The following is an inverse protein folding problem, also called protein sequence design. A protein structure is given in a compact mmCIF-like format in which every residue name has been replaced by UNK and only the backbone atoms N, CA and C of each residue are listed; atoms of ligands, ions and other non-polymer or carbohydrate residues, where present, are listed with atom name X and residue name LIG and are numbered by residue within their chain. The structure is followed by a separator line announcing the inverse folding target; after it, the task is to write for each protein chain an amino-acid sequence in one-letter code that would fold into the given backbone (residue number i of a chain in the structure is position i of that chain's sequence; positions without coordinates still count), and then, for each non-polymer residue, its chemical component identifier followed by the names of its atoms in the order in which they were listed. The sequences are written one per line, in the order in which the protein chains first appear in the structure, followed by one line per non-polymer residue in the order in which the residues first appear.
data_IF_230943999778
#
_entry.id   IF_230943999778
#
_cell.length_a   1.000
_cell.length_b   1.000
_cell.length_c   1.000
_cell.angle_alpha   90.00
_cell.angle_beta   90.00
_cell.angle_gamma   90.00
#
_symmetry.space_group_name_H-M   'P 1'
#
loop_
_entity.id
_entity.type
_entity.pdbx_description
1 polymer ?
#
# COMPACT_ATOMS: atom_id res chain seq x y z
N UNK A 1 11.50 12.19 45.87
CA UNK A 1 11.32 10.58 44.95
C UNK A 1 11.31 11.52 44.22
N UNK A 2 12.54 11.54 42.79
CA UNK A 2 12.76 11.95 41.46
C UNK A 2 11.71 10.96 40.57
N UNK A 3 10.88 11.79 40.19
CA UNK A 3 10.06 11.37 39.02
C UNK A 3 10.53 11.43 37.73
N UNK A 4 10.88 9.44 37.57
CA UNK A 4 11.28 8.81 36.60
C UNK A 4 10.15 9.34 35.73
N UNK A 5 10.42 9.41 34.73
CA UNK A 5 9.30 9.72 33.11
C UNK A 5 8.68 8.18 33.31
N UNK A 6 7.36 7.90 32.88
CA UNK A 6 6.90 7.25 32.97
C UNK A 6 6.80 5.88 32.15
N UNK A 7 7.72 6.29 31.31
CA UNK A 7 8.08 5.53 29.91
C UNK A 7 9.43 5.39 30.45
N UNK A 8 10.35 4.50 30.71
CA UNK A 8 11.46 4.65 30.63
C UNK A 8 12.36 4.27 29.02
N UNK A 9 13.76 4.78 29.16
CA UNK A 9 14.44 4.70 27.97
C UNK A 9 15.60 3.92 28.08
N UNK A 10 15.66 2.57 28.56
CA UNK A 10 16.77 1.67 28.68
C UNK A 10 17.78 1.57 28.22
N UNK A 11 17.15 1.61 26.48
CA UNK A 11 18.28 1.63 25.48
C UNK A 11 17.96 2.47 24.36
N UNK A 12 18.96 4.06 24.79
CA UNK A 12 18.62 5.11 23.42
C UNK A 12 18.93 4.25 22.12
N UNK A 13 17.84 4.85 21.40
CA UNK A 13 18.23 4.72 19.89
C UNK A 13 17.73 3.89 19.81
N UNK A 14 16.79 2.88 20.47
CA UNK A 14 16.48 1.33 20.20
C UNK A 14 14.94 1.34 20.67
N UNK A 15 13.74 1.07 20.23
CA UNK A 15 12.44 0.53 20.42
C UNK A 15 11.52 1.94 19.95
N UNK A 16 10.22 1.46 20.40
CA UNK A 16 9.41 3.00 20.22
C UNK A 16 8.20 2.66 21.49
N UNK A 17 7.40 3.39 21.80
CA UNK A 17 6.00 3.97 22.28
C UNK A 17 4.96 2.80 21.42
N UNK A 18 4.31 1.67 22.09
CA UNK A 18 3.66 1.04 22.42
C UNK A 18 1.94 1.81 23.03
N UNK A 19 1.42 2.93 22.61
CA UNK A 19 0.26 3.31 23.25
C UNK A 19 -0.81 3.05 23.07
N UNK A 20 -1.59 3.12 23.77
CA UNK A 20 -3.34 2.76 23.59
C UNK A 20 -3.74 1.36 24.29
N UNK A 21 -3.75 1.06 25.43
CA UNK A 21 -3.85 -0.43 25.83
C UNK A 21 -3.55 0.06 27.30
N UNK A 22 -3.26 -1.04 27.96
CA UNK A 22 -3.02 -0.89 29.60
C UNK A 22 -1.91 -1.23 29.74
N UNK A 23 -1.09 -0.80 31.20
CA UNK A 23 0.29 -0.89 31.76
C UNK A 23 0.57 -2.50 32.50
N UNK A 24 -0.85 -2.68 32.57
CA UNK A 24 -0.56 -4.15 32.79
C UNK A 24 -0.45 -4.99 31.62
N UNK A 25 -0.82 -4.45 30.91
CA UNK A 25 -0.58 -6.12 30.02
C UNK A 25 0.31 -5.70 28.65
N UNK A 26 1.16 -4.79 29.17
CA UNK A 26 2.85 -3.92 28.96
C UNK A 26 2.27 -3.27 27.75
N UNK A 27 1.52 -2.36 27.77
CA UNK A 27 1.90 -1.32 26.67
C UNK A 27 2.04 -0.15 27.55
N UNK A 28 2.85 0.69 27.03
CA UNK A 28 3.48 2.03 27.56
C UNK A 28 2.41 2.94 27.78
N UNK A 29 2.57 3.91 28.97
CA UNK A 29 1.38 5.10 29.51
C UNK A 29 0.52 5.70 28.15
N UNK A 30 -0.40 5.58 28.16
CA UNK A 30 -1.23 6.12 27.10
C UNK A 30 -0.96 7.55 27.16
N UNK A 31 -1.20 8.43 26.68
CA UNK A 31 -0.84 10.08 26.38
C UNK A 31 -2.54 10.37 26.30
N UNK A 32 -2.81 11.63 27.15
CA UNK A 32 -4.08 12.66 27.00
C UNK A 32 -4.56 12.66 25.78
N UNK A 33 -5.80 12.21 25.16
CA UNK A 33 -6.48 12.31 23.86
C UNK A 33 -6.05 11.33 22.59
N UNK A 34 -5.25 10.25 23.21
CA UNK A 34 -4.59 9.02 21.95
C UNK A 34 -6.12 8.27 21.92
N UNK A 35 -6.49 7.80 21.37
CA UNK A 35 -7.89 7.51 20.81
C UNK A 35 -7.01 5.95 20.29
N UNK A 36 -6.04 6.03 19.53
CA UNK A 36 -6.29 4.67 18.47
C UNK A 36 -4.77 3.91 18.71
N UNK A 37 -4.40 2.86 18.36
CA UNK A 37 -4.23 1.83 19.10
C UNK A 37 -2.51 1.54 17.93
N UNK A 38 -1.08 1.98 18.54
CA UNK A 38 -0.06 2.28 18.03
C UNK A 38 0.32 0.44 17.21
N UNK A 39 -0.23 -0.21 17.75
CA UNK A 39 0.08 -1.66 17.56
C UNK A 39 -1.37 -2.17 17.29
N UNK A 40 -1.54 -2.73 15.94
CA UNK A 40 -2.29 -3.76 15.29
C UNK A 40 -2.32 -4.93 15.07
N UNK A 41 -2.83 -5.83 14.96
CA UNK A 41 -2.91 -7.16 14.17
C UNK A 41 -3.81 -7.28 13.32
N UNK A 42 -3.23 -8.45 11.74
CA UNK A 42 -4.70 -8.92 11.12
C UNK A 42 -5.30 -9.83 11.56
N UNK A 43 -6.74 -9.64 11.31
CA UNK A 43 -7.39 -11.34 11.46
C UNK A 43 -7.62 -12.14 9.96
N UNK A 44 -7.82 -13.09 10.46
CA UNK A 44 -7.47 -13.84 8.89
C UNK A 44 -7.95 -13.55 7.46
N UNK A 45 -8.78 -12.52 7.55
CA UNK A 45 -9.38 -11.71 6.21
C UNK A 45 -8.65 -10.39 6.32
N UNK A 46 -7.67 -9.97 6.99
CA UNK A 46 -6.62 -8.90 6.58
C UNK A 46 -7.50 -7.48 7.34
N UNK A 47 -8.52 -7.41 7.90
CA UNK A 47 -9.19 -6.41 8.72
C UNK A 47 -8.13 -6.13 9.96
N UNK A 48 -7.69 -4.96 10.59
CA UNK A 48 -6.68 -4.28 11.35
C UNK A 48 -7.73 -4.87 12.61
N UNK A 49 -7.20 -5.21 13.90
CA UNK A 49 -7.09 -5.75 14.76
C UNK A 49 -6.63 -5.01 16.07
N UNK A 50 -6.85 -4.61 17.21
CA UNK A 50 -6.01 -3.99 17.87
C UNK A 50 -5.76 -5.20 18.92
N UNK A 51 -4.15 -5.12 19.32
CA UNK A 51 -3.41 -5.94 20.18
C UNK A 51 -3.61 -5.56 21.44
N UNK A 52 -4.20 -6.45 22.24
CA UNK A 52 -5.03 -6.56 23.61
C UNK A 52 -3.82 -6.42 24.69
N UNK A 53 -2.83 -7.41 24.38
CA UNK A 53 -1.64 -7.48 25.07
C UNK A 53 -0.09 -7.88 24.67
N UNK A 54 0.86 -6.60 25.03
CA UNK A 54 2.13 -6.81 24.55
C UNK A 54 2.56 -8.17 24.70
N UNK A 55 2.55 -8.60 26.31
CA UNK A 55 3.02 -9.68 26.46
C UNK A 55 2.94 -11.24 25.87
N UNK A 56 1.72 -11.31 25.12
CA UNK A 56 1.22 -12.43 24.24
C UNK A 56 1.84 -12.55 22.84
N UNK A 57 2.01 -10.87 22.71
CA UNK A 57 2.35 -10.79 20.91
C UNK A 57 3.71 -10.91 20.89
N UNK A 58 3.84 -11.72 19.62
CA UNK A 58 5.09 -12.87 19.30
C UNK A 58 5.84 -12.31 17.78
N UNK A 59 6.84 -11.49 17.54
CA UNK A 59 7.46 -11.28 16.64
C UNK A 59 7.78 -12.28 15.45
N UNK A 60 7.50 -13.69 15.67
CA UNK A 60 8.16 -14.71 15.09
C UNK A 60 6.94 -15.21 13.92
N UNK A 61 6.85 -14.97 12.74
CA UNK A 61 5.77 -15.26 11.94
C UNK A 61 4.64 -14.34 11.73
N UNK A 62 4.75 -13.32 12.57
CA UNK A 62 3.13 -12.78 12.94
C UNK A 62 3.74 -11.35 12.20
N UNK A 63 2.48 -11.16 11.24
CA UNK A 63 2.19 -9.52 10.73
C UNK A 63 1.63 -8.68 11.62
N UNK A 64 2.46 -7.66 12.64
CA UNK A 64 1.82 -6.85 12.82
C UNK A 64 1.99 -5.51 11.93
N UNK A 65 0.52 -3.99 12.17
CA UNK A 65 1.15 -2.93 11.50
C UNK A 65 1.30 -2.20 13.11
N UNK A 66 2.68 -1.67 13.03
CA UNK A 66 3.01 -0.54 14.44
C UNK A 66 3.89 0.29 13.95
N UNK A 67 2.88 1.48 14.34
CA UNK A 67 3.28 2.82 14.08
C UNK A 67 4.42 3.47 14.97
N UNK A 68 5.56 3.51 14.32
CA UNK A 68 6.78 3.99 15.07
C UNK A 68 7.25 5.45 15.23
N UNK A 69 7.12 6.02 16.38
CA UNK A 69 7.08 7.35 16.70
C UNK A 69 8.24 7.89 17.09
N UNK A 70 9.60 7.10 16.81
CA UNK A 70 11.03 7.15 17.05
C UNK A 70 11.13 6.24 18.61
N UNK A 71 12.10 7.00 18.88
CA UNK A 71 12.70 6.16 20.31
C UNK A 71 12.43 6.51 21.34
N UNK A 72 12.75 6.00 22.70
CA UNK A 72 12.26 6.16 23.69
C UNK A 72 12.53 7.41 24.74
N UNK A 73 13.29 8.04 23.95
CA UNK A 73 13.89 9.14 24.84
C UNK A 73 12.98 10.59 24.55
N UNK A 74 12.36 10.47 23.43
CA UNK A 74 11.09 11.53 22.77
C UNK A 74 9.93 11.58 23.74
N UNK A 75 9.63 12.73 24.37
CA UNK A 75 8.23 13.54 25.21
C UNK A 75 7.21 13.29 24.57
N UNK A 76 6.20 11.94 24.44
CA UNK A 76 5.04 12.28 24.23
C UNK A 76 4.32 13.61 25.14
N UNK A 77 3.95 13.75 24.40
CA UNK A 77 3.12 15.55 24.68
C UNK A 77 1.62 15.61 23.80
N UNK A 78 1.38 14.28 22.76
CA UNK A 78 0.16 14.84 21.90
C UNK A 78 0.45 14.17 20.60
N UNK A 79 -0.75 14.21 19.28
CA UNK A 79 -0.70 13.48 18.26
C UNK A 79 0.52 13.79 17.20
N UNK A 80 0.87 15.51 17.19
CA UNK A 80 2.13 15.27 16.80
C UNK A 80 3.25 15.83 17.27
N UNK A 81 3.71 14.86 17.49
CA UNK A 81 5.09 15.10 18.29
C UNK A 81 6.29 14.72 17.02
N UNK A 82 7.34 15.39 16.76
CA UNK A 82 8.05 14.74 15.81
C UNK A 82 9.03 13.21 16.35
N UNK A 83 9.11 12.33 15.13
CA UNK A 83 9.44 11.18 15.76
C UNK A 83 11.35 11.63 15.30
N UNK A 84 11.61 10.65 15.93
CA UNK A 84 13.64 10.76 15.65
C UNK A 84 13.87 9.50 14.70
N UNK A 85 15.28 9.13 15.19
CA UNK A 85 15.39 8.04 14.16
C UNK A 85 15.73 6.74 15.56
N UNK A 86 15.09 5.74 15.02
CA UNK A 86 15.23 4.31 16.03
C UNK A 86 15.34 2.86 15.27
N UNK A 87 15.75 2.37 15.98
CA UNK A 87 16.29 0.81 15.74
C UNK A 87 14.94 -0.11 16.57
N UNK A 88 14.35 -0.52 15.37
CA UNK A 88 13.39 -1.91 15.93
C UNK A 88 14.46 -3.17 15.49
N UNK A 89 14.46 -4.42 17.20
CA UNK A 89 15.31 -5.46 17.28
C UNK A 89 14.12 -6.48 17.13
N UNK A 90 13.72 -7.76 17.02
CA UNK A 90 13.74 -8.52 17.32
C UNK A 90 14.62 -9.74 18.11
N UNK A 91 14.56 -11.03 18.85
CA UNK A 91 15.84 -11.70 19.33
C UNK A 91 14.65 -12.81 19.12
N UNK A 92 15.23 -13.88 19.10
CA UNK A 92 14.85 -15.09 19.35
C UNK A 92 15.74 -16.30 18.24
N UNK A 93 15.29 -17.20 18.35
CA UNK A 93 15.41 -18.59 17.18
C UNK A 93 15.23 -18.16 15.70
N UNK A 94 16.02 -18.03 15.12
CA UNK A 94 16.11 -17.93 13.02
C UNK A 94 14.70 -18.98 13.30
N UNK A 95 13.78 -18.44 12.36
CA UNK A 95 12.75 -19.43 11.47
C UNK A 95 13.62 -19.87 10.25
N UNK A 96 13.61 -21.35 10.33
CA UNK A 96 14.17 -21.84 8.93
C UNK A 96 13.51 -23.21 8.91
N UNK A 97 13.63 -23.40 7.37
CA UNK A 97 13.26 -24.78 6.61
C UNK A 97 12.27 -24.19 5.72
N UNK A 98 11.46 -25.14 4.95
CA UNK A 98 10.18 -24.15 4.57
C UNK A 98 8.67 -23.89 5.29
N UNK A 99 8.72 -22.63 5.07
CA UNK A 99 7.24 -22.19 6.04
C UNK A 99 5.91 -21.99 4.88
N UNK A 100 4.78 -22.73 5.68
CA UNK A 100 4.13 -22.67 5.11
C UNK A 100 2.72 -21.68 5.76
N UNK A 101 2.01 -21.56 4.93
CA UNK A 101 1.27 -19.93 5.52
C UNK A 101 -0.45 -20.43 4.81
N UNK A 102 -1.11 -20.42 5.76
CA UNK A 102 -2.65 -20.66 4.74
C UNK A 102 -2.95 -19.30 4.34
N UNK A 103 -3.50 -18.99 3.40
CA UNK A 103 -4.25 -17.73 3.03
C UNK A 103 -5.74 -17.89 2.74
N UNK A 104 -6.63 -17.13 3.42
CA UNK A 104 -7.74 -17.61 3.30
C UNK A 104 -8.59 -17.10 2.24
N UNK A 105 -10.00 -17.97 1.68
CA UNK A 105 -11.00 -17.92 0.49
C UNK A 105 -11.04 -16.67 0.53
N UNK A 106 -11.06 -15.73 1.08
CA UNK A 106 -11.66 -14.42 1.03
C UNK A 106 -10.85 -13.46 2.04
N UNK A 107 -10.95 -11.67 0.75
CA UNK A 107 -10.36 -10.86 2.19
C UNK A 107 -8.92 -11.06 2.05
N UNK A 108 -8.04 -10.41 2.78
CA UNK A 108 -6.25 -10.48 2.48
C UNK A 108 -5.83 -11.02 3.83
N UNK A 109 -5.11 -11.49 3.63
CA UNK A 109 -4.33 -12.65 4.57
C UNK A 109 -2.90 -11.99 4.64
N UNK A 110 -2.55 -11.21 5.70
CA UNK A 110 -1.21 -10.90 5.92
C UNK A 110 0.01 -11.89 6.51
N UNK A 111 0.72 -12.01 5.59
CA UNK A 111 2.05 -13.28 5.88
C UNK A 111 3.31 -11.72 6.01
N UNK A 112 3.93 -12.46 7.41
CA UNK A 112 5.54 -12.03 7.51
C UNK A 112 6.00 -12.70 6.69
N UNK A 113 7.56 -11.66 6.50
CA UNK A 113 8.59 -12.16 5.87
C UNK A 113 9.18 -13.21 6.67
N UNK A 114 9.13 -14.41 6.83
CA UNK A 114 9.48 -15.29 8.08
C UNK A 114 11.30 -15.34 8.34
N UNK A 115 11.97 -14.70 7.18
CA UNK A 115 13.36 -15.40 7.41
C UNK A 115 14.12 -13.76 7.60
N UNK A 116 15.47 -13.87 8.04
CA UNK A 116 15.90 -13.42 8.60
C UNK A 116 16.90 -12.37 7.22
N UNK A 117 15.94 -12.51 5.54
CA UNK A 117 17.12 -12.49 4.77
C UNK A 117 15.60 -11.48 3.90
N UNK A 118 15.66 -10.76 2.63
CA UNK A 118 14.77 -10.29 1.72
C UNK A 118 14.54 -11.51 1.35
N UNK A 119 13.01 -11.95 0.72
CA UNK A 119 12.77 -13.64 -0.15
C UNK A 119 12.09 -12.53 -1.31
N UNK A 120 12.27 -13.43 -3.00
CA UNK A 120 11.44 -12.98 -3.69
C UNK A 120 10.36 -13.09 -3.80
N UNK A 121 9.44 -12.60 -3.68
CA UNK A 121 7.46 -12.98 -4.39
C UNK A 121 7.72 -14.17 -5.66
N UNK A 122 8.05 -13.76 -6.46
CA UNK A 122 8.27 -13.92 -7.62
C UNK A 122 8.67 -16.05 -7.89
N UNK A 123 9.45 -16.28 -7.15
CA UNK A 123 10.21 -17.24 -6.93
C UNK A 123 9.05 -18.45 -6.13
N UNK A 124 8.30 -17.79 -4.72
CA UNK A 124 7.14 -18.18 -3.74
C UNK A 124 6.43 -19.54 -4.16
N UNK A 125 6.27 -21.27 -3.81
CA UNK A 125 5.65 -21.43 -4.04
C UNK A 125 3.86 -21.61 -3.69
N UNK A 126 2.66 -21.10 -4.58
CA UNK A 126 1.43 -20.47 -4.26
C UNK A 126 0.72 -21.76 -4.77
N UNK A 127 -0.48 -21.61 -4.06
CA UNK A 127 -1.78 -22.88 -4.47
C UNK A 127 -3.10 -21.66 -4.04
N UNK A 128 -3.67 -21.73 -5.34
CA UNK A 128 -5.01 -20.79 -5.16
C UNK A 128 -4.55 -19.31 -4.21
N UNK A 129 -3.50 -18.82 -4.39
CA UNK A 129 -3.23 -17.19 -4.24
C UNK A 129 -2.54 -16.39 -5.20
N UNK A 130 -3.12 -15.19 -5.37
CA UNK A 130 -2.80 -14.53 -6.86
C UNK A 130 -1.26 -14.23 -7.04
N UNK A 131 -0.62 -13.70 -8.13
CA UNK A 131 0.63 -13.16 -7.96
C UNK A 131 0.63 -11.38 -7.72
N UNK A 132 0.32 -11.43 -6.89
CA UNK A 132 -0.09 -9.79 -7.23
C UNK A 132 -0.04 -10.01 -4.84
N UNK A 133 0.46 -8.48 -4.44
CA UNK A 133 0.49 -8.39 -3.40
C UNK A 133 0.44 -7.00 -2.94
N UNK A 134 0.38 -6.35 -1.71
CA UNK A 134 0.68 -5.72 -1.29
C UNK A 134 1.75 -4.88 -0.33
N UNK A 135 2.33 -4.13 0.08
CA UNK A 135 3.36 -4.10 0.88
C UNK A 135 2.69 -2.11 1.71
N UNK A 136 3.20 -2.00 2.89
CA UNK A 136 2.82 -0.82 3.29
C UNK A 136 4.38 -0.08 3.30
N UNK A 137 4.55 1.15 2.50
CA UNK A 137 5.50 1.85 1.79
C UNK A 137 5.52 2.96 2.91
N UNK A 138 6.11 3.31 4.04
CA UNK A 138 6.54 4.62 4.86
C UNK A 138 7.05 5.41 4.67
N UNK A 139 7.43 5.67 3.52
CA UNK A 139 7.45 7.04 2.77
C UNK A 139 6.83 7.66 1.92
N UNK A 140 5.71 7.03 1.73
CA UNK A 140 4.86 7.38 1.01
C UNK A 140 4.27 8.55 1.63
N UNK A 141 3.89 9.95 1.14
CA UNK A 141 2.57 10.98 1.77
C UNK A 141 1.59 10.81 2.24
N UNK A 142 0.69 10.19 1.83
CA UNK A 142 -0.43 9.69 2.55
C UNK A 142 -1.28 11.24 2.03
N UNK A 143 -2.13 11.20 3.35
CA UNK A 143 -2.79 12.52 3.99
C UNK A 143 -2.36 12.87 5.21
N UNK A 144 -1.26 12.16 5.96
CA UNK A 144 -0.93 12.29 6.86
C UNK A 144 1.17 12.41 7.17
N UNK A 145 1.37 11.81 6.11
CA UNK A 145 3.07 11.90 5.47
C UNK A 145 3.71 10.61 6.68
N UNK A 146 2.75 9.66 7.06
CA UNK A 146 2.65 8.01 7.77
C UNK A 146 2.91 6.74 6.64
N UNK A 147 2.70 7.28 5.81
CA UNK A 147 2.86 5.56 4.63
C UNK A 147 1.28 5.59 3.79
N UNK A 148 1.82 4.77 2.82
CA UNK A 148 0.47 3.99 2.18
C UNK A 148 0.31 2.86 1.39
N UNK A 149 -0.79 1.87 1.33
CA UNK A 149 -0.24 0.19 0.69
C UNK A 149 0.14 0.78 -0.59
N UNK A 150 1.21 0.42 -1.37
CA UNK A 150 1.30 -0.23 -2.39
C UNK A 150 1.01 -1.56 -3.15
N UNK A 151 0.40 -1.55 -4.13
CA UNK A 151 0.33 -2.61 -4.99
C UNK A 151 1.61 -3.57 -5.86
N UNK A 152 2.01 -4.52 -5.66
CA UNK A 152 3.27 -5.07 -6.43
C UNK A 152 2.69 -6.17 -6.97
N UNK A 153 2.29 -6.02 -8.80
CA UNK A 153 0.90 -7.09 -9.48
C UNK A 153 2.13 -7.64 -10.86
N UNK A 154 1.71 -8.91 -10.63
CA UNK A 154 2.34 -9.03 -11.47
C UNK A 154 1.64 -9.17 -13.24
N UNK A 155 2.26 -8.61 -14.07
CA UNK A 155 1.48 -8.46 -15.44
C UNK A 155 1.85 -9.42 -16.64
N UNK A 156 2.72 -10.67 -16.06
CA UNK A 156 2.96 -11.66 -17.48
C UNK A 156 4.51 -11.52 -17.36
N UNK A 157 5.02 -10.77 -17.43
CA UNK A 157 6.97 -10.36 -17.69
C UNK A 157 7.31 -10.05 -16.61
N UNK A 158 6.00 -9.11 -15.95
CA UNK A 158 7.18 -8.51 -14.70
C UNK A 158 6.19 -8.12 -13.14
N UNK A 159 6.38 -6.99 -12.51
CA UNK A 159 5.64 -6.52 -12.12
C UNK A 159 5.56 -5.46 -12.15
N UNK A 160 4.32 -4.34 -12.11
CA UNK A 160 3.56 -2.94 -12.15
C UNK A 160 3.65 -2.73 -10.39
N UNK A 161 3.79 -1.34 -10.49
CA UNK A 161 4.05 -1.10 -9.17
C UNK A 161 3.14 0.08 -9.31
N UNK A 162 2.24 -0.08 -7.88
CA UNK A 162 0.74 1.29 -8.27
C UNK A 162 0.46 1.62 -6.50
N UNK A 163 0.18 3.06 -5.98
CA UNK A 163 0.64 3.87 -7.19
C UNK A 163 2.56 3.43 -7.07
N UNK A 164 2.87 4.34 -7.49
CA UNK A 164 4.41 4.78 -7.83
C UNK A 164 5.41 4.96 -6.13
N UNK A 165 5.58 4.03 -5.59
CA UNK A 165 6.21 4.12 -4.61
C UNK A 165 7.51 5.03 -4.71
N UNK A 166 8.35 5.06 -3.15
CA UNK A 166 8.92 6.46 -2.61
C UNK A 166 10.04 5.23 -1.88
N UNK A 167 9.98 4.58 -1.59
CA UNK A 167 10.73 3.16 -1.19
C UNK A 167 10.78 2.51 -2.41
N UNK A 168 11.79 1.84 -2.20
CA UNK A 168 12.63 1.16 -3.34
C UNK A 168 11.61 -0.22 -2.89
N UNK A 169 10.25 -0.35 -3.10
CA UNK A 169 9.83 -1.36 -2.95
C UNK A 169 9.56 -2.25 -4.56
N UNK A 170 9.34 -4.12 -4.64
CA UNK A 170 9.59 -4.38 -6.01
C UNK A 170 8.89 -5.76 -5.18
N UNK A 171 9.15 -6.85 -5.97
CA UNK A 171 9.07 -8.11 -5.92
C UNK A 171 9.60 -8.83 -4.55
N UNK A 172 10.91 -8.21 -4.02
CA UNK A 172 11.51 -8.01 -3.16
C UNK A 172 10.81 -7.96 -1.73
N UNK A 173 10.32 -9.07 -0.88
CA UNK A 173 10.08 -8.29 0.13
C UNK A 173 11.02 -8.28 1.27
N UNK A 174 11.48 -7.37 2.02
CA UNK A 174 12.42 -7.19 3.19
C UNK A 174 12.69 -7.94 4.06
N UNK A 175 13.63 -8.25 5.11
CA UNK A 175 13.51 -8.81 6.41
C UNK A 175 13.00 -7.46 6.77
N UNK A 176 11.49 -8.25 7.76
CA UNK A 176 10.68 -7.49 9.02
C UNK A 176 9.68 -7.08 8.51
N UNK A 177 9.78 -6.82 6.74
CA UNK A 177 8.32 -5.89 6.11
C UNK A 177 7.32 -7.63 6.28
N UNK A 178 5.97 -6.78 6.50
CA UNK A 178 5.08 -7.62 6.01
C UNK A 178 4.36 -7.63 5.02
N UNK A 179 3.73 -8.55 4.05
CA UNK A 179 2.74 -8.31 3.09
C UNK A 179 1.61 -8.43 3.45
N UNK A 180 0.59 -8.64 2.15
CA UNK A 180 -1.03 -8.90 1.94
C UNK A 180 -1.02 -9.37 0.88
N UNK A 181 -2.04 -10.79 0.61
CA UNK A 181 -1.84 -11.27 -0.27
C UNK A 181 -3.35 -11.33 -0.41
N UNK A 182 -4.01 -12.31 -1.71
CA UNK A 182 -5.21 -12.93 -1.99
C UNK A 182 -5.47 -13.92 -2.26
N UNK A 183 -6.41 -14.77 -2.13
CA UNK A 183 -6.82 -15.74 -2.88
C UNK A 183 -7.10 -15.72 -4.24
N UNK A 184 -7.38 -16.69 -5.22
CA UNK A 184 -8.01 -16.88 -6.68
C UNK A 184 -9.25 -16.58 -6.35
N UNK A 185 -9.91 -17.03 -5.40
CA UNK A 185 -11.30 -17.62 -4.76
C UNK A 185 -11.74 -18.32 -4.23
N UNK A 186 -10.53 -19.17 -3.76
CA UNK A 186 -10.86 -20.03 -2.61
C UNK A 186 -9.42 -20.52 -2.05
N UNK A 187 -9.78 -21.34 -0.48
CA UNK A 187 -8.96 -21.38 0.58
C UNK A 187 -7.39 -21.48 0.09
N UNK A 188 -6.18 -21.18 0.21
CA UNK A 188 -5.03 -21.46 -0.49
C UNK A 188 -4.08 -21.32 0.05
N UNK A 189 -3.03 -21.20 0.14
CA UNK A 189 -1.32 -21.32 0.86
C UNK A 189 -0.11 -21.05 0.11
N UNK A 190 0.76 -20.16 0.58
CA UNK A 190 2.27 -19.97 0.35
C UNK A 190 3.08 -20.89 0.81
N UNK A 191 3.87 -21.47 0.15
CA UNK A 191 5.31 -22.25 0.73
C UNK A 191 6.29 -21.02 0.54
N UNK A 192 7.09 -20.82 1.72
CA UNK A 192 8.25 -20.07 1.52
C UNK A 192 9.26 -20.96 1.64
N UNK A 193 10.28 -21.16 0.47
CA UNK A 193 11.51 -22.21 0.75
C UNK A 193 12.74 -21.19 1.14
N UNK A 194 13.59 -21.65 2.11
CA UNK A 194 14.86 -21.09 1.87
C UNK A 194 16.01 -20.53 0.41
N UNK A 195 15.36 -21.70 -0.41
CA UNK A 195 16.16 -21.37 -1.71
C UNK A 195 14.86 -20.00 -2.33
N UNK A 196 13.74 -19.16 -1.39
CA UNK A 196 13.55 -18.31 -1.94
C UNK A 196 14.08 -17.16 -1.46
N UNK A 197 14.93 -17.08 -0.40
CA UNK A 197 16.02 -16.14 -0.14
C UNK A 197 16.42 -14.94 -1.20
N UNK A 198 16.77 -13.97 -0.99
CA UNK A 198 17.24 -13.04 -2.48
C UNK A 198 18.75 -13.11 -2.16
N UNK A 199 19.30 -13.02 -2.59
CA UNK A 199 20.56 -12.70 -2.61
C UNK A 199 20.96 -11.10 -2.65
N UNK A 200 19.48 -10.41 -2.79
CA UNK A 200 19.75 -8.76 -3.51
C UNK A 200 20.00 -8.15 -1.63
N UNK A 201 20.73 -7.42 -1.75
CA UNK A 201 20.87 -6.45 -0.32
C UNK A 201 19.94 -6.11 0.19
N UNK A 202 19.73 -6.08 1.30
CA UNK A 202 18.80 -5.46 2.05
C UNK A 202 18.55 -4.12 2.29
N UNK A 203 17.32 -3.54 1.34
CA UNK A 203 16.93 -2.28 1.03
C UNK A 203 16.59 -1.60 1.77
N UNK A 204 16.61 -0.06 1.83
CA UNK A 204 16.38 1.27 2.41
C UNK A 204 15.18 1.44 2.43
N UNK A 205 14.12 0.46 3.37
CA UNK A 205 12.82 0.72 2.85
C UNK A 205 12.06 1.11 4.12
N UNK A 206 12.32 0.97 5.37
CA UNK A 206 12.18 1.59 6.42
C UNK A 206 12.80 2.74 7.01
N UNK A 207 13.96 2.58 6.36
CA UNK A 207 15.38 4.06 6.73
C UNK A 207 15.17 5.57 5.91
N UNK A 208 14.72 6.53 6.69
CA UNK A 208 14.89 8.02 6.01
C UNK A 208 16.48 8.07 5.81
N UNK A 209 16.37 8.57 4.23
CA UNK A 209 17.74 8.96 3.19
C UNK A 209 18.13 10.29 3.53
N UNK A 210 18.80 10.21 4.91
CA UNK A 210 19.61 11.43 4.98
C UNK A 210 20.13 12.36 3.76
N UNK A 211 20.01 13.24 2.87
CA UNK A 211 20.27 13.79 1.50
C UNK A 211 19.92 12.98 0.90
N UNK A 212 19.83 14.17 -0.30
CA UNK A 212 19.46 14.24 -1.82
C UNK A 212 19.91 13.01 -2.06
N UNK A 213 19.86 11.61 -2.16
CA UNK A 213 20.13 10.81 -3.08
C UNK A 213 19.45 10.57 -4.03
N UNK A 214 19.55 11.29 -5.14
CA UNK A 214 19.24 11.34 -6.54
C UNK A 214 19.64 9.87 -7.04
N UNK A 215 17.89 9.47 -6.97
CA UNK A 215 17.97 7.85 -7.15
C UNK A 215 18.98 7.46 -7.59
N UNK A 216 20.27 6.92 -6.95
CA UNK A 216 21.77 7.09 -7.26
C UNK A 216 22.02 5.03 -7.14
N UNK A 217 21.76 5.02 -8.70
CA UNK A 217 22.45 3.49 -9.41
C UNK A 217 22.71 2.68 -8.25
N UNK A 218 21.21 1.53 -8.44
CA UNK A 218 20.98 0.11 -8.52
C UNK A 218 20.78 0.45 -9.35
N UNK A 219 21.01 -0.72 -10.64
CA UNK A 219 20.81 -0.57 -12.33
C UNK A 219 19.38 -0.99 -12.26
N UNK A 220 18.84 -0.03 -13.26
CA UNK A 220 17.78 -0.41 -14.55
C UNK A 220 17.34 -1.43 -14.18
N UNK A 221 16.90 -2.46 -13.57
CA UNK A 221 15.93 -3.43 -13.29
C UNK A 221 15.06 -3.25 -12.06
N UNK A 222 13.81 -3.11 -12.91
CA UNK A 222 12.50 -3.01 -12.52
C UNK A 222 11.91 -1.70 -11.02
N UNK A 223 11.76 -0.59 -12.02
CA UNK A 223 11.40 0.59 -11.30
C UNK A 223 9.57 0.54 -11.93
N UNK A 224 9.58 0.02 -13.15
CA UNK A 224 8.08 -0.41 -13.53
C UNK A 224 8.25 -1.20 -15.07
N UNK A 225 7.70 -2.39 -14.99
CA UNK A 225 8.08 -3.55 -16.12
C UNK A 225 6.89 -3.60 -17.12
N UNK A 226 6.30 -2.41 -17.78
CA UNK A 226 5.08 -2.74 -18.30
C UNK A 226 4.86 -3.67 -18.86
N UNK A 227 3.55 -4.56 -18.59
CA UNK A 227 3.96 -5.91 -19.85
C UNK A 227 3.96 -5.54 -20.95
N UNK A 228 4.59 -6.81 -21.72
CA UNK A 228 5.17 -6.67 -23.45
C UNK A 228 4.33 -6.03 -23.44
N UNK A 229 3.81 -5.76 -24.55
CA UNK A 229 2.77 -4.61 -25.82
C UNK A 229 1.58 -4.77 -25.34
N UNK A 230 1.72 -3.80 -24.14
CA UNK A 230 0.66 -3.27 -23.52
C UNK A 230 0.44 -1.57 -23.29
N UNK A 231 -0.65 -1.47 -23.39
CA UNK A 231 -0.56 0.16 -23.44
C UNK A 231 -1.54 0.12 -21.94
N UNK A 232 -1.67 1.93 -21.55
CA UNK A 232 -2.43 1.78 -19.96
C UNK A 232 -3.07 3.04 -20.18
N UNK A 233 -3.56 3.57 -18.65
CA UNK A 233 -3.42 4.65 -18.11
C UNK A 233 -3.74 5.09 -16.84
N UNK A 234 -2.26 5.72 -15.93
CA UNK A 234 -2.30 6.01 -14.35
C UNK A 234 -3.19 6.89 -14.05
N UNK A 235 -4.09 6.44 -12.88
CA UNK A 235 -5.11 7.90 -12.33
C UNK A 235 -4.88 7.90 -11.19
N UNK A 236 -4.20 8.77 -10.78
CA UNK A 236 -3.44 9.46 -9.16
C UNK A 236 -4.62 10.38 -8.81
N UNK A 237 -4.93 9.42 -7.43
CA UNK A 237 -6.14 10.79 -6.62
C UNK A 237 -4.55 12.08 -6.05
N UNK A 238 -5.35 13.16 -5.85
CA UNK A 238 -3.84 13.81 -5.11
C UNK A 238 -4.92 15.21 -4.58
N UNK A 239 -4.75 15.37 -3.10
CA UNK A 239 -4.76 16.71 -2.54
C UNK A 239 -4.66 17.96 -3.16
N UNK A 240 -5.56 19.21 -3.57
CA UNK A 240 -5.31 20.16 -3.95
C UNK A 240 -5.50 21.74 -3.40
N UNK A 241 -5.50 21.48 -2.23
CA UNK A 241 -6.18 22.69 -1.20
C UNK A 241 -4.99 23.57 -0.56
N UNK A 242 -3.74 23.24 -0.99
CA UNK A 242 -2.60 23.88 -0.23
C UNK A 242 -1.13 23.32 -1.01
N UNK A 243 -0.16 23.66 -0.82
CA UNK A 243 1.28 23.74 -1.22
C UNK A 243 2.03 22.19 -1.08
N UNK A 244 0.83 21.01 -0.69
CA UNK A 244 1.16 19.85 -0.14
C UNK A 244 0.35 18.89 -0.96
N UNK A 245 1.33 18.31 -2.37
CA UNK A 245 0.84 17.48 -3.45
C UNK A 245 1.07 16.13 -2.78
N UNK A 246 0.36 15.44 -2.37
CA UNK A 246 0.70 13.76 -2.14
C UNK A 246 -0.72 13.31 -2.45
N UNK A 247 0.11 11.94 -3.48
CA UNK A 247 -1.20 10.55 -3.96
C UNK A 247 -1.33 10.05 -2.65
N UNK A 248 -2.93 10.72 -2.88
CA UNK A 248 -3.67 9.91 -1.85
C UNK A 248 -3.87 8.35 -2.18
N UNK A 249 -4.47 8.28 -3.32
CA UNK A 249 -4.60 6.58 -4.25
C UNK A 249 -4.18 7.06 -5.58
N UNK A 250 -4.06 6.06 -6.35
CA UNK A 250 -3.99 5.24 -7.68
C UNK A 250 -4.66 4.27 -8.22
N UNK A 251 -5.24 4.38 -9.57
CA UNK A 251 -5.40 3.03 -10.15
C UNK A 251 -4.83 2.91 -11.46
N UNK A 252 -4.72 1.88 -11.81
CA UNK A 252 -3.93 1.35 -13.28
C UNK A 252 -4.67 0.44 -14.07
N UNK A 253 -5.40 0.97 -15.57
CA UNK A 253 -5.60 0.54 -16.24
C UNK A 253 -4.69 0.20 -17.20
N UNK A 254 -4.93 -1.35 -17.75
CA UNK A 254 -3.63 -1.81 -18.43
C UNK A 254 -4.48 -2.95 -19.92
N UNK A 255 -3.83 -2.64 -21.12
CA UNK A 255 -4.23 -3.36 -21.85
C UNK A 255 -3.72 -4.04 -22.81
N UNK A 256 -3.90 -5.58 -23.38
CA UNK A 256 -3.06 -6.27 -24.05
C UNK A 256 -3.46 -7.81 -24.10
N UNK A 257 -3.49 -7.63 -25.80
CA UNK A 257 -3.74 -8.96 -26.31
C UNK A 257 -3.65 -9.71 -25.32
N UNK A 258 -2.51 -10.20 -24.12
CA UNK A 258 -2.24 -11.47 -23.42
C UNK A 258 -3.25 -11.27 -22.30
N UNK A 259 -4.08 -10.37 -21.93
CA UNK A 259 -5.05 -9.47 -20.67
C UNK A 259 -6.50 -10.50 -21.12
N UNK A 260 -7.28 -10.74 -20.26
CA UNK A 260 -8.60 -11.16 -20.37
C UNK A 260 -9.59 -10.19 -20.21
N UNK A 261 -10.61 -9.81 -20.83
CA UNK A 261 -12.11 -9.11 -20.02
C UNK A 261 -12.47 -9.93 -18.83
N UNK A 262 -11.99 -10.92 -18.14
CA UNK A 262 -12.54 -11.29 -17.41
C UNK A 262 -11.96 -10.49 -16.12
N UNK A 263 -12.73 -10.78 -14.90
CA UNK A 263 -11.41 -10.24 -13.90
C UNK A 263 -10.99 -11.88 -12.98
N UNK A 264 -9.81 -11.56 -13.21
CA UNK A 264 -8.51 -12.86 -13.11
C UNK A 264 -7.49 -12.18 -11.81
N UNK A 265 -6.55 -13.24 -12.08
CA UNK A 265 -5.31 -13.15 -11.42
C UNK A 265 -4.10 -12.19 -11.51
N UNK A 266 -4.63 -12.24 -12.65
CA UNK A 266 -4.08 -10.62 -13.06
C UNK A 266 -4.59 -9.23 -12.70
N UNK A 267 -5.69 -9.28 -12.60
CA UNK A 267 -6.33 -8.04 -11.69
C UNK A 267 -5.76 -8.52 -10.10
N UNK A 268 -5.99 -6.48 -9.76
CA UNK A 268 -5.79 -6.50 -8.23
C UNK A 268 -6.88 -6.25 -7.49
N UNK A 269 -7.61 -6.70 -7.00
CA UNK A 269 -8.76 -6.14 -5.80
C UNK A 269 -7.86 -4.73 -5.21
N UNK A 270 -9.10 -3.66 -5.17
CA UNK A 270 -8.59 -2.85 -4.09
C UNK A 270 -8.79 -2.86 -2.34
N UNK A 271 -7.11 -2.58 -2.17
CA UNK A 271 -7.32 -2.48 -0.77
C UNK A 271 -7.78 -1.33 0.20
N UNK A 272 -8.39 -0.92 0.96
CA UNK A 272 -9.30 0.19 1.19
C UNK A 272 -7.88 0.58 1.75
N UNK A 273 -7.77 1.94 2.09
CA UNK A 273 -7.53 2.74 2.65
C UNK A 273 -8.42 3.32 3.75
N UNK A 274 -8.04 3.83 5.26
CA UNK A 274 -8.72 4.41 6.12
C UNK A 274 -9.28 5.69 5.62
N UNK A 275 -8.54 6.42 4.46
CA UNK A 275 -9.06 7.95 4.78
C UNK A 275 -9.49 7.63 3.05
N UNK A 276 -9.35 8.92 1.91
CA UNK A 276 -9.82 8.93 0.47
C UNK A 276 -8.98 7.81 -0.29
N UNK A 277 -10.32 6.52 -0.79
CA UNK A 277 -9.63 6.03 -1.46
C UNK A 277 -10.65 6.41 -3.06
N UNK A 278 -9.48 5.71 -4.15
CA UNK A 278 -9.78 5.57 -5.43
C UNK A 278 -9.38 4.31 -6.06
N UNK A 279 -10.43 3.51 -6.51
CA UNK A 279 -10.81 2.04 -7.66
C UNK A 279 -11.41 2.40 -8.45
N UNK A 280 -11.14 1.24 -9.39
CA UNK A 280 -11.94 0.83 -10.95
C UNK A 280 -13.03 0.04 -10.53
N UNK A 281 -14.47 0.31 -10.31
CA UNK A 281 -15.41 -0.68 -10.35
C UNK A 281 -15.64 -1.44 -11.73
N UNK A 282 -15.54 -2.91 -11.73
CA UNK A 282 -15.77 -3.69 -13.07
C UNK A 282 -16.32 -4.79 -12.56
N UNK A 283 -17.56 -5.08 -13.17
CA UNK A 283 -18.65 -6.59 -12.56
C UNK A 283 -18.86 -6.72 -11.23
N UNK A 284 -18.76 -5.62 -10.59
CA UNK A 284 -19.34 -5.55 -9.60
C UNK A 284 -18.07 -5.43 -8.04
N UNK A 285 -17.20 -5.43 -8.59
CA UNK A 285 -15.91 -5.63 -7.66
C UNK A 285 -15.22 -4.51 -8.02
N UNK A 286 -14.33 -3.64 -6.78
CA UNK A 286 -13.35 -2.65 -6.41
C UNK A 286 -11.97 -2.92 -6.98
N UNK A 287 -11.31 -2.58 -8.13
CA UNK A 287 -9.67 -2.87 -8.24
C UNK A 287 -8.54 -1.45 -8.44
N UNK A 288 -7.87 -2.49 -7.78
CA UNK A 288 -6.70 -1.41 -7.73
C UNK A 288 -5.96 -1.09 -9.49
N UNK A 289 -5.81 -2.80 -9.92
CA UNK A 289 -5.44 -2.56 -11.26
C UNK A 289 -6.33 -3.79 -11.87
N UNK A 290 -7.02 -2.64 -13.33
CA UNK A 290 -7.30 -4.00 -13.98
C UNK A 290 -7.06 -3.84 -15.47
N UNK A 291 -6.71 -5.09 -15.32
CA UNK A 291 -6.47 -5.82 -16.68
C UNK A 291 -7.10 -6.33 -17.82
N UNK A 292 -7.51 -5.80 -19.05
CA UNK A 292 -8.30 -6.11 -19.86
C UNK A 292 -7.55 -6.42 -21.02
N UNK A 293 -8.56 -6.93 -21.52
CA UNK A 293 -8.28 -7.51 -23.38
C UNK A 293 -7.54 -5.86 -23.96
N UNK A 294 -7.35 -6.34 -25.56
CA UNK A 294 -6.61 -4.80 -26.00
C UNK A 294 -8.05 -4.03 -26.31
N UNK A 295 -8.13 -2.20 -25.79
CA UNK A 295 -8.74 -1.59 -25.92
C UNK A 295 -10.08 -1.22 -27.14
N UNK A 296 -11.38 -1.32 -27.12
CA UNK A 296 -12.50 -1.34 -27.71
C UNK A 296 -13.04 -0.20 -27.58
N UNK A 297 -13.54 -0.18 -28.95
CA UNK A 297 -14.69 1.52 -28.94
C UNK A 297 -15.94 1.41 -28.04
N UNK A 298 -15.86 2.34 -27.10
CA UNK A 298 -16.58 2.16 -25.78
C UNK A 298 -16.03 1.79 -24.28
N UNK A 299 -14.97 1.76 -24.71
CA UNK A 299 -14.22 0.96 -23.21
C UNK A 299 -14.43 2.11 -21.87
N UNK A 300 -15.00 1.95 -21.25
CA UNK A 300 -15.09 3.02 -19.64
C UNK A 300 -14.67 2.33 -18.56
N UNK A 301 -13.94 3.14 -17.75
CA UNK A 301 -13.37 2.52 -16.52
C UNK A 301 -14.36 3.97 -15.46
N UNK A 302 -14.47 2.82 -14.89
CA UNK A 302 -15.69 3.86 -13.99
C UNK A 302 -15.15 4.15 -12.53
N UNK A 303 -14.38 5.17 -12.35
CA UNK A 303 -13.85 5.45 -11.09
C UNK A 303 -14.92 5.55 -10.30
N UNK A 304 -14.12 5.22 -8.56
CA UNK A 304 -15.55 4.89 -7.66
C UNK A 304 -14.55 6.42 -6.30
N UNK A 305 -14.63 6.86 -5.95
CA UNK A 305 -14.51 8.02 -5.04
C UNK A 305 -14.96 7.25 -4.09
N UNK A 306 -14.22 7.00 -2.86
CA UNK A 306 -14.92 6.90 -1.57
C UNK A 306 -14.06 7.47 -0.33
N UNK A 307 -15.25 8.07 0.71
CA UNK A 307 -14.22 8.53 2.24
C UNK A 307 -13.64 9.89 1.26
N UNK A 308 -14.07 10.80 0.04
CA UNK A 308 -13.53 12.09 0.34
C UNK A 308 -13.93 13.22 0.89
N UNK A 309 -13.45 14.21 1.68
CA UNK A 309 -13.79 15.25 2.69
C UNK A 309 -13.53 16.50 1.93
N UNK A 310 -14.63 17.45 2.44
CA UNK A 310 -14.71 18.33 1.75
C UNK A 310 -13.62 19.81 1.47
N UNK A 311 -12.75 19.48 0.44
CA UNK A 311 -11.67 19.90 0.21
C UNK A 311 -11.91 20.04 -1.93
N UNK A 312 -10.57 20.50 -2.09
CA UNK A 312 -10.36 20.32 -3.53
C UNK A 312 -9.76 19.22 -4.00
N UNK A 313 -9.70 18.31 -4.98
CA UNK A 313 -8.65 17.31 -5.70
C UNK A 313 -8.37 16.91 -6.72
N UNK A 314 -7.29 17.07 -7.26
CA UNK A 314 -7.13 16.56 -8.32
C UNK A 314 -6.78 15.36 -8.59
N UNK A 315 -7.11 14.85 -10.22
CA UNK A 315 -6.73 14.00 -10.62
C UNK A 315 -5.95 13.71 -11.75
N UNK A 316 -4.73 13.51 -11.79
CA UNK A 316 -3.82 12.87 -12.60
C UNK A 316 -3.57 12.10 -13.40
N UNK A 317 -4.08 11.75 -14.97
CA UNK A 317 -3.93 11.27 -15.74
C UNK A 317 -2.66 11.32 -16.86
N UNK A 318 -2.14 9.96 -16.00
CA UNK A 318 -0.84 9.55 -16.97
C UNK A 318 -1.23 8.09 -18.02
N UNK A 319 -0.73 8.41 -18.97
CA UNK A 319 -0.63 7.48 -20.40
C UNK A 319 0.06 6.93 -20.44
N UNK A 320 0.07 5.61 -20.75
CA UNK A 320 1.53 4.71 -20.95
C UNK A 320 1.18 4.21 -22.25
N UNK A 321 1.62 4.58 -23.45
CA UNK A 321 1.94 4.71 -25.14
C UNK A 321 0.14 4.42 -25.31
N UNK A 322 -0.77 4.94 -24.89
CA UNK A 322 -1.85 5.43 -25.02
C UNK A 322 -2.14 5.59 -26.57
N UNK A 323 -1.33 5.86 -27.36
CA UNK A 323 -1.92 6.60 -28.38
C UNK A 323 -2.53 5.81 -29.49
N UNK A 324 -2.84 4.38 -29.45
CA UNK A 324 -3.49 3.20 -29.98
C UNK A 324 -5.21 3.68 -29.39
N UNK A 325 -5.24 4.63 -28.69
CA UNK A 325 -6.92 5.11 -27.96
C UNK A 325 -7.07 6.34 -29.44
N UNK A 326 -8.27 6.18 -29.87
CA UNK A 326 -8.83 7.76 -30.88
C UNK A 326 -9.19 8.85 -29.86
N UNK A 327 -9.48 8.64 -28.97
CA UNK A 327 -9.95 9.73 -27.75
C UNK A 327 -10.12 9.41 -26.56
N UNK A 328 -9.75 10.15 -25.26
CA UNK A 328 -10.01 9.77 -24.01
C UNK A 328 -10.93 10.71 -23.55
N UNK A 329 -11.87 11.03 -22.90
CA UNK A 329 -12.52 11.44 -21.98
C UNK A 329 -13.03 11.33 -20.51
N UNK A 330 -12.71 12.52 -19.74
CA UNK A 330 -13.45 12.34 -18.80
C UNK A 330 -14.76 12.83 -18.77
N UNK A 331 -15.60 12.14 -18.12
CA UNK A 331 -16.96 12.30 -17.39
C UNK A 331 -17.35 12.75 -16.09
N UNK A 332 -17.98 14.31 -15.73
CA UNK A 332 -18.18 14.09 -14.39
C UNK A 332 -20.13 14.10 -14.78
N UNK A 333 -20.15 12.92 -13.76
CA UNK A 333 -21.87 13.35 -13.87
C UNK A 333 -22.40 13.74 -12.87
N UNK A 334 -21.66 14.55 -11.84
CA UNK A 334 -21.88 15.90 -10.63
C UNK A 334 -22.41 16.99 -11.89
N UNK A 335 -21.14 17.56 -12.41
CA UNK A 335 -21.13 18.74 -13.34
C UNK A 335 -21.48 18.88 -14.36
N UNK A 336 -22.48 17.39 -14.90
CA UNK A 336 -22.51 17.24 -16.81
C UNK A 336 -21.37 17.73 -17.23
N UNK A 337 -20.47 17.14 -17.16
CA UNK A 337 -18.99 17.98 -18.30
C UNK A 337 -18.33 17.11 -18.45
N UNK A 338 -17.70 16.98 -19.90
CA UNK A 338 -16.83 16.41 -20.53
C UNK A 338 -15.50 16.91 -20.31
N UNK A 339 -13.98 16.05 -20.13
CA UNK A 339 -13.13 16.72 -20.46
C UNK A 339 -11.90 15.94 -20.96
N UNK A 340 -11.43 16.11 -21.67
CA UNK A 340 -10.48 15.73 -22.92
C UNK A 340 -9.53 15.18 -21.87
N UNK A 341 -8.91 14.25 -22.03
CA UNK A 341 -7.75 13.78 -21.33
C UNK A 341 -6.40 13.21 -22.73
N UNK A 342 -5.54 13.72 -22.43
CA UNK A 342 -4.54 13.44 -23.33
C UNK A 342 -4.19 11.84 -23.75
N UNK A 343 -3.28 11.31 -24.60
CA UNK A 343 -3.26 9.58 -25.09
C UNK A 343 -1.71 10.15 -24.91
N UNK A 344 -1.15 10.90 -24.50
CA UNK A 344 0.86 11.35 -24.77
C UNK A 344 1.44 11.61 -23.66
N UNK A 345 0.16 12.82 -23.39
CA UNK A 345 0.95 14.06 -21.77
C UNK A 345 0.08 13.78 -20.80
N UNK A 346 0.55 13.62 -19.91
CA UNK A 346 -0.28 14.04 -18.37
C UNK A 346 -1.23 14.99 -18.41
N UNK A 347 -2.31 14.24 -18.15
CA UNK A 347 -3.75 15.68 -18.33
C UNK A 347 -3.87 15.59 -16.64
N UNK A 348 -4.01 17.08 -16.14
CA UNK A 348 -4.59 17.16 -14.73
C UNK A 348 -5.83 17.99 -14.83
N UNK A 349 -6.84 17.42 -14.29
CA UNK A 349 -8.25 17.93 -13.75
C UNK A 349 -8.57 18.45 -12.33
N UNK A 350 -9.25 18.95 -12.02
CA UNK A 350 -9.60 19.55 -10.92
C UNK A 350 -11.01 19.45 -10.44
N UNK A 351 -11.46 19.50 -9.10
CA UNK A 351 -12.73 19.59 -8.85
C UNK A 351 -12.36 19.41 -7.36
N UNK A 352 -14.09 19.88 -7.05
CA UNK A 352 -14.52 19.94 -5.27
C UNK A 352 -15.37 19.40 -4.62
N UNK A 353 -15.21 18.75 -3.92
CA UNK A 353 -16.21 18.28 -3.05
C UNK A 353 -16.14 19.08 -2.14
N UNK A 354 -17.88 19.75 -1.76
CA UNK A 354 -18.43 20.56 -1.63
C UNK A 354 -19.31 20.11 -0.11
N UNK A 355 -20.13 21.09 0.05
CA UNK A 355 -21.26 20.74 1.03
C UNK A 355 -22.64 19.71 0.36
N UNK A 356 -22.85 19.87 -0.80
CA UNK A 356 -23.82 18.93 -1.57
C UNK A 356 -23.22 17.50 -1.51
N UNK A 357 -23.80 16.85 -0.75
CA UNK A 357 -23.64 15.43 -1.15
C UNK A 357 -23.21 14.76 -2.39
N UNK A 358 -23.45 14.73 -3.51
CA UNK A 358 -24.13 14.65 -4.76
C UNK A 358 -22.27 14.81 -5.56
N UNK A 359 -21.56 16.47 -5.13
CA UNK A 359 -20.55 15.94 -5.38
C UNK A 359 -19.04 15.37 -4.66
N UNK A 360 -19.80 14.04 -4.06
CA UNK A 360 -18.71 13.33 -3.27
C UNK A 360 -19.54 12.04 -3.41
N UNK A 361 -20.31 12.13 -4.52
CA UNK A 361 -20.85 10.67 -5.09
C UNK A 361 -19.87 9.44 -5.54
N UNK A 362 -19.76 8.61 -5.32
CA UNK A 362 -18.86 7.66 -5.46
C UNK A 362 -18.73 7.52 -6.82
N UNK A 363 -19.93 7.46 -7.77
CA UNK A 363 -19.67 7.08 -8.85
C UNK A 363 -19.29 8.79 -10.00
N UNK A 364 -19.17 9.28 -9.28
CA UNK A 364 -19.33 10.73 -10.08
C UNK A 364 -18.30 10.79 -11.20
N UNK A 365 -17.52 10.32 -11.25
CA UNK A 365 -16.91 10.33 -12.60
C UNK A 365 -16.48 8.53 -13.11
N UNK A 366 -16.16 9.00 -14.37
CA UNK A 366 -15.54 7.66 -15.48
C UNK A 366 -14.91 8.29 -16.72
N UNK A 367 -14.06 7.26 -16.97
CA UNK A 367 -12.96 7.94 -18.22
C UNK A 367 -13.19 6.82 -19.22
#
# INVERSE_FOLDING_TARGET
VTTASPNPNPAPGYGTYVTVGSVANGFDQNILGQSTSSLKSFTSTGALQVVTSTHTAKVANTAYMLFVRGDRSITMRGSNVPANNTTLRATGPLLTGNQTIPVAASGFTAVANPFASPINFGSITRTNVTNSFYVWDPKMGGANGVGAYVNISYNGTGYDITPASVSPESQYIQSGQAFLVQSTGTAGSLVIKESDKSATAAQNVFRESGVSVQQSAMGNELLFAPAKNAIGLRVNLQIADGSQRGVLDEVFASYSTSFSDEIDNMDALKADNVMENLAIIRKGQALMVDRRNWIQSADTLRLNLTNTSVSTYMFEFSPIELAGAESVTLVDNYLKTNTHISVTETSQVFFQVGSDSRSAAADRFSV
#
